data_IF_169754015626
#
_entry.id   IF_169754015626
#
_cell.length_a   1.000
_cell.length_b   1.000
_cell.length_c   1.000
_cell.angle_alpha   90.00
_cell.angle_beta   90.00
_cell.angle_gamma   90.00
#
_symmetry.space_group_name_H-M   'P 1'
#
loop_
_entity.id
_entity.type
_entity.pdbx_description
1 polymer ?
#
# COMPACT_ATOMS: atom_id res chain seq x y z
N UNK A 1 -2.15 0.69 8.42
CA UNK A 1 -1.47 2.12 8.43
C UNK A 1 -0.38 2.02 7.81
N UNK A 2 -0.22 2.24 6.68
CA UNK A 2 0.95 1.78 5.97
C UNK A 2 2.32 3.16 6.25
N UNK A 3 3.39 2.27 7.06
CA UNK A 3 4.88 3.24 7.48
C UNK A 3 5.14 3.54 5.88
N UNK A 4 4.99 4.86 5.67
CA UNK A 4 5.61 4.99 4.07
C UNK A 4 7.52 4.99 4.54
N UNK A 5 8.32 4.12 4.12
CA UNK A 5 9.58 4.41 4.45
C UNK A 5 10.23 6.15 4.00
N UNK A 6 10.52 6.61 4.98
CA UNK A 6 10.76 7.85 4.63
C UNK A 6 10.88 8.69 6.58
N UNK A 7 10.94 7.82 7.46
CA UNK A 7 11.49 8.83 8.49
C UNK A 7 12.11 8.37 9.54
N UNK A 8 13.14 8.91 9.80
CA UNK A 8 14.39 8.96 10.56
C UNK A 8 15.75 8.26 10.27
N UNK A 9 17.21 9.13 10.34
CA UNK A 9 18.10 8.71 9.50
C UNK A 9 18.46 9.22 8.15
N UNK A 10 18.76 10.26 7.59
CA UNK A 10 19.39 11.67 8.19
C UNK A 10 19.91 12.44 6.96
N UNK A 11 19.18 13.52 6.53
CA UNK A 11 19.86 14.88 5.86
C UNK A 11 20.86 14.17 4.46
N UNK A 12 21.75 14.60 4.24
CA UNK A 12 22.22 13.94 3.00
C UNK A 12 23.00 12.79 2.98
N UNK A 13 23.59 12.46 4.12
CA UNK A 13 23.36 11.15 4.48
C UNK A 13 22.69 9.86 3.85
N UNK A 14 21.15 10.17 4.08
CA UNK A 14 20.27 9.52 3.74
C UNK A 14 20.24 9.95 2.13
N UNK A 15 20.41 10.74 1.35
CA UNK A 15 20.57 10.54 0.06
C UNK A 15 21.66 10.09 -0.48
N UNK A 16 23.21 10.03 0.07
CA UNK A 16 24.16 9.45 -0.41
C UNK A 16 23.78 8.19 -0.37
N UNK A 17 22.76 7.31 0.97
CA UNK A 17 22.84 5.94 0.73
C UNK A 17 21.53 5.80 -0.54
N UNK A 18 21.05 6.28 -0.67
CA UNK A 18 19.70 6.07 -1.26
C UNK A 18 20.18 6.49 -3.18
N UNK A 19 21.38 7.04 -2.69
CA UNK A 19 22.21 7.05 -4.59
C UNK A 19 22.88 5.96 -4.65
N UNK A 20 23.88 5.48 -3.59
CA UNK A 20 24.44 4.01 -3.98
C UNK A 20 23.55 2.98 -4.13
N UNK A 21 22.62 2.95 -3.29
CA UNK A 21 21.71 1.50 -3.64
C UNK A 21 20.39 1.94 -4.83
N UNK A 22 20.57 2.56 -4.88
CA UNK A 22 18.86 2.99 -6.02
C UNK A 22 19.33 4.08 -7.43
N UNK A 23 20.67 4.23 -7.41
CA UNK A 23 21.33 5.55 -8.40
C UNK A 23 20.67 5.35 -9.81
N UNK A 24 20.30 4.16 -10.30
CA UNK A 24 20.00 3.94 -11.50
C UNK A 24 18.48 4.64 -11.79
N UNK A 25 17.67 4.17 -10.99
CA UNK A 25 16.59 4.61 -11.28
C UNK A 25 15.72 6.16 -10.88
N UNK A 26 17.14 6.41 -9.63
CA UNK A 26 17.07 7.99 -9.37
C UNK A 26 17.34 8.68 -10.29
N UNK A 27 18.62 8.46 -11.21
CA UNK A 27 19.22 9.28 -12.32
C UNK A 27 18.08 9.32 -13.60
N UNK A 28 17.44 8.34 -13.75
CA UNK A 28 16.22 8.11 -14.71
C UNK A 28 15.00 9.15 -14.09
N UNK A 29 14.72 9.31 -13.65
CA UNK A 29 13.56 9.85 -13.26
C UNK A 29 13.91 11.25 -13.26
N UNK A 30 15.48 12.01 -12.63
CA UNK A 30 15.95 12.85 -13.12
C UNK A 30 15.68 13.42 -14.33
N UNK A 31 16.49 12.40 -15.17
CA UNK A 31 16.08 12.78 -16.56
C UNK A 31 15.38 13.28 -17.20
N UNK A 32 14.16 12.46 -16.98
CA UNK A 32 12.75 12.59 -17.39
C UNK A 32 12.50 13.96 -17.20
N UNK A 33 12.90 14.68 -16.33
CA UNK A 33 12.69 16.39 -15.39
C UNK A 33 13.86 17.27 -15.84
N UNK A 34 14.69 16.41 -17.00
CA UNK A 34 16.02 17.64 -17.85
C UNK A 34 16.69 17.66 -15.75
N UNK A 35 17.02 17.13 -15.48
CA UNK A 35 18.03 17.42 -14.57
C UNK A 35 19.04 16.13 -14.35
N UNK A 36 20.05 16.37 -13.85
CA UNK A 36 21.24 15.40 -13.77
C UNK A 36 21.44 15.09 -12.87
N UNK A 37 22.35 13.82 -11.72
CA UNK A 37 22.19 13.04 -10.96
C UNK A 37 23.92 13.99 -10.62
N UNK A 38 24.55 14.26 -11.55
CA UNK A 38 25.60 14.90 -11.38
C UNK A 38 26.30 16.26 -11.02
N UNK A 39 25.17 17.01 -10.83
CA UNK A 39 24.76 18.68 -10.72
C UNK A 39 24.56 18.40 -9.36
N UNK A 40 23.79 17.67 -8.63
CA UNK A 40 23.71 17.81 -7.19
C UNK A 40 24.97 18.89 -6.32
N UNK A 41 24.47 19.35 -5.42
CA UNK A 41 25.42 19.90 -4.91
C UNK A 41 25.87 21.43 -5.42
N UNK A 42 25.87 21.42 -6.51
CA UNK A 42 25.81 22.65 -7.29
C UNK A 42 24.98 24.13 -6.79
N UNK A 43 25.29 25.63 -6.95
CA UNK A 43 24.05 26.61 -6.56
C UNK A 43 23.48 26.61 -7.56
N UNK A 44 22.83 25.75 -8.72
CA UNK A 44 21.76 25.39 -9.34
C UNK A 44 21.05 24.10 -8.78
N UNK A 45 21.45 23.37 -8.50
CA UNK A 45 20.74 22.14 -7.88
C UNK A 45 21.63 21.90 -6.95
N UNK A 46 20.86 21.95 -6.00
CA UNK A 46 21.51 21.29 -4.18
C UNK A 46 20.79 20.21 -3.73
N UNK A 47 21.77 20.38 -2.89
CA UNK A 47 21.37 18.66 -2.01
C UNK A 47 19.74 18.69 -1.35
N UNK A 48 19.46 20.47 -1.10
CA UNK A 48 17.72 20.39 -0.81
C UNK A 48 16.65 20.32 -1.96
N UNK A 49 17.51 21.07 -3.16
CA UNK A 49 16.44 20.56 -4.39
C UNK A 49 16.37 19.04 -4.74
N UNK A 50 17.53 18.24 -4.79
CA UNK A 50 17.16 16.65 -4.66
C UNK A 50 16.92 16.14 -3.43
N UNK A 51 16.36 16.30 -2.59
CA UNK A 51 15.54 16.11 -1.16
C UNK A 51 14.18 16.78 -1.33
N UNK A 52 14.07 17.66 -1.96
CA UNK A 52 11.98 17.92 -2.18
C UNK A 52 12.02 17.39 -3.36
N UNK A 53 12.51 16.86 -4.46
CA UNK A 53 12.27 16.08 -5.76
C UNK A 53 11.85 14.61 -5.68
N UNK A 54 12.79 14.17 -4.34
CA UNK A 54 12.43 12.61 -3.88
C UNK A 54 11.40 12.52 -3.19
N UNK A 55 11.41 13.77 -2.56
CA UNK A 55 9.87 14.38 -1.56
C UNK A 55 8.94 13.77 -2.45
N UNK A 56 8.82 14.40 -3.57
CA UNK A 56 7.32 14.63 -4.34
C UNK A 56 7.26 14.20 -5.61
N UNK A 57 8.26 12.57 -5.87
CA UNK A 57 8.03 11.86 -6.89
C UNK A 57 7.10 11.28 -7.05
N UNK A 58 6.61 11.37 -7.97
CA UNK A 58 4.82 10.57 -8.27
C UNK A 58 5.21 9.17 -8.05
N UNK A 59 4.08 8.20 -7.83
CA UNK A 59 3.80 6.81 -7.45
C UNK A 59 3.98 6.56 -8.82
N UNK A 60 3.95 6.98 -10.50
CA UNK A 60 4.98 6.44 -11.36
C UNK A 60 6.33 6.31 -11.59
N UNK A 61 7.06 7.33 -10.66
CA UNK A 61 8.31 6.92 -11.02
C UNK A 61 9.09 5.69 -11.13
N UNK A 62 10.19 5.49 -11.62
CA UNK A 62 11.47 4.61 -10.99
C UNK A 62 11.68 4.62 -10.05
N UNK A 63 12.18 5.57 -9.42
CA UNK A 63 12.91 5.17 -7.94
C UNK A 63 11.61 4.79 -6.88
N UNK A 64 10.69 4.89 -7.30
CA UNK A 64 9.43 4.67 -6.59
C UNK A 64 8.42 2.97 -6.36
N UNK A 65 9.12 2.67 -7.87
CA UNK A 65 8.75 1.87 -8.62
C UNK A 65 9.74 0.68 -7.64
N UNK A 66 11.01 0.80 -7.81
CA UNK A 66 12.09 0.37 -7.14
C UNK A 66 11.99 -0.22 -5.88
N UNK A 67 12.04 0.87 -5.04
CA UNK A 67 11.77 0.70 -3.43
C UNK A 67 10.35 0.83 -2.83
N UNK A 68 9.15 0.57 -3.20
CA UNK A 68 7.95 0.66 -2.85
C UNK A 68 7.28 -0.01 -4.08
N UNK A 69 7.85 -1.44 -4.94
CA UNK A 69 7.02 -2.28 -5.70
C UNK A 69 5.37 -2.61 -5.92
N UNK A 70 5.21 -2.67 -4.46
CA UNK A 70 3.69 -2.99 -4.38
C UNK A 70 2.59 -1.67 -4.45
N UNK A 71 2.95 -0.49 -3.68
CA UNK A 71 2.70 1.00 -3.85
C UNK A 71 2.94 1.61 -5.34
N UNK A 72 4.03 0.64 -6.03
CA UNK A 72 3.99 1.49 -7.78
C UNK A 72 3.12 1.31 -8.51
N UNK A 73 2.91 2.25 -9.34
CA UNK A 73 1.88 2.57 -10.11
C UNK A 73 0.45 2.49 -9.63
N UNK A 74 0.05 2.24 -8.52
CA UNK A 74 -1.22 2.94 -7.67
C UNK A 74 -1.49 4.19 -6.85
N UNK A 75 -1.32 4.87 -8.51
CA UNK A 75 -1.78 6.91 -8.10
C UNK A 75 -3.60 6.26 -8.02
N UNK A 76 -3.77 7.78 -7.29
CA UNK A 76 -5.33 8.19 -7.37
C UNK A 76 -5.70 7.87 -8.66
N UNK A 77 -5.98 8.29 -9.81
CA UNK A 77 -5.97 7.60 -10.99
C UNK A 77 -6.32 6.28 -11.31
N UNK A 78 -5.59 5.22 -10.77
CA UNK A 78 -5.24 3.89 -10.84
C UNK A 78 -6.34 3.48 -9.67
N UNK A 79 -6.08 3.74 -8.71
CA UNK A 79 -7.26 3.57 -7.68
C UNK A 79 -8.45 3.72 -7.99
N UNK A 80 -8.91 5.10 -8.43
CA UNK A 80 -10.43 5.08 -8.53
C UNK A 80 -10.77 4.59 -9.78
N UNK A 81 -9.84 3.95 -11.00
CA UNK A 81 -9.87 3.01 -12.18
C UNK A 81 -10.42 1.81 -11.47
N UNK A 82 -9.96 1.10 -10.32
CA UNK A 82 -9.89 0.05 -10.03
C UNK A 82 -10.83 -0.20 -9.66
N UNK A 83 -11.52 1.12 -8.59
CA UNK A 83 -13.07 0.81 -8.13
C UNK A 83 -14.06 1.00 -9.06
N UNK A 84 -14.14 2.07 -10.16
CA UNK A 84 -14.87 1.52 -11.30
C UNK A 84 -14.90 0.36 -11.93
N UNK A 85 -14.05 -0.98 -12.37
CA UNK A 85 -13.83 -1.58 -12.90
C UNK A 85 -14.60 -2.62 -11.49
N UNK A 86 -14.14 -2.54 -10.67
CA UNK A 86 -15.40 -3.74 -9.75
C UNK A 86 -16.59 -3.22 -9.52
N UNK A 87 -16.76 -2.06 -9.64
CA UNK A 87 -18.22 -1.58 -9.70
C UNK A 87 -19.34 -2.29 -11.30
N UNK A 88 -18.01 -2.02 -12.25
CA UNK A 88 -18.84 -2.89 -13.27
C UNK A 88 -18.86 -4.67 -13.22
N UNK A 89 -17.90 -4.91 -12.86
CA UNK A 89 -18.10 -6.50 -12.59
C UNK A 89 -19.05 -6.78 -11.89
N UNK A 90 -18.90 -6.28 -10.90
CA UNK A 90 -19.91 -6.20 -9.60
C UNK A 90 -21.54 -5.77 -10.42
N UNK A 91 -21.74 -4.82 -11.29
CA UNK A 91 -23.12 -4.67 -11.56
C UNK A 91 -23.49 -5.75 -12.84
N UNK A 92 -22.29 -6.42 -13.53
CA UNK A 92 -22.49 -7.36 -14.54
C UNK A 92 -23.00 -8.59 -13.76
N UNK A 93 -22.22 -8.73 -13.17
CA UNK A 93 -22.64 -10.27 -12.12
C UNK A 93 -24.40 -10.42 -11.35
N UNK A 94 -24.61 -8.60 -10.92
CA UNK A 94 -25.97 -8.51 -10.16
C UNK A 94 -27.35 -8.65 -10.82
N UNK A 95 -26.94 -9.16 -12.67
CA UNK A 95 -27.69 -9.37 -13.28
C UNK A 95 -27.88 -10.66 -13.98
N UNK A 96 -27.13 -11.55 -13.44
CA UNK A 96 -26.93 -12.93 -13.45
C UNK A 96 -27.52 -14.19 -12.39
N UNK A 97 -28.10 -15.04 -12.43
CA UNK A 97 -28.73 -16.29 -11.88
C UNK A 97 -27.93 -16.50 -10.28
N UNK A 98 -26.28 -16.36 -10.47
CA UNK A 98 -25.65 -16.47 -9.85
C UNK A 98 -25.69 -15.31 -8.51
N UNK A 99 -25.73 -13.94 -9.36
CA UNK A 99 -26.10 -12.52 -8.78
C UNK A 99 -27.67 -12.57 -7.74
N UNK A 100 -28.66 -13.38 -8.81
CA UNK A 100 -29.84 -13.54 -7.90
C UNK A 100 -29.79 -14.60 -6.62
N UNK A 101 -28.75 -15.14 -6.54
CA UNK A 101 -28.99 -16.40 -5.41
C UNK A 101 -27.61 -16.08 -4.25
N UNK A 102 -26.76 -14.72 -4.60
CA UNK A 102 -25.72 -13.89 -3.72
C UNK A 102 -24.60 -15.46 -4.05
N UNK A 103 -24.24 -16.09 -5.11
CA UNK A 103 -23.41 -16.81 -5.31
C UNK A 103 -22.01 -16.19 -6.30
N UNK A 104 -20.78 -17.10 -6.13
CA UNK A 104 -19.94 -16.43 -6.96
C UNK A 104 -19.45 -15.14 -7.29
N UNK A 105 -19.83 -14.22 -6.51
CA UNK A 105 -19.73 -13.01 -6.45
C UNK A 105 -18.29 -12.56 -6.97
N UNK A 106 -18.37 -11.34 -7.83
CA UNK A 106 -16.61 -11.34 -8.32
C UNK A 106 -15.83 -10.39 -7.14
N UNK A 107 -14.58 -10.96 -6.71
CA UNK A 107 -13.43 -10.25 -6.34
C UNK A 107 -12.76 -8.66 -6.41
N UNK A 108 -12.89 -7.92 -5.60
CA UNK A 108 -12.11 -6.36 -6.21
C UNK A 108 -11.01 -6.67 -6.97
N UNK A 109 -10.72 -5.97 -7.82
CA UNK A 109 -9.24 -5.91 -8.10
C UNK A 109 -8.09 -5.88 -7.16
N UNK A 110 -7.09 -6.83 -6.81
CA UNK A 110 -6.11 -7.11 -5.60
C UNK A 110 -5.41 -5.31 -5.78
N UNK A 111 -5.47 -4.52 -4.71
CA UNK A 111 -4.69 -3.39 -4.79
C UNK A 111 -4.12 -2.82 -2.95
N UNK A 112 -3.35 -1.92 -3.24
CA UNK A 112 -2.80 -1.72 -2.07
C UNK A 112 -3.48 -1.16 -1.47
N UNK A 113 -2.93 -1.19 0.22
CA UNK A 113 -4.69 -1.02 1.46
C UNK A 113 -5.90 -1.37 1.33
N UNK A 114 -5.97 -2.15 0.52
CA UNK A 114 -6.90 -2.67 0.50
C UNK A 114 -7.04 -4.22 0.72
N UNK A 115 -7.41 -4.84 2.50
CA UNK A 115 -7.31 -6.03 2.57
C UNK A 115 -8.35 -6.98 1.50
N UNK A 116 -8.31 -7.96 1.64
CA UNK A 116 -9.19 -9.04 1.09
C UNK A 116 -9.75 -9.33 2.37
N UNK A 117 -11.51 -8.98 2.31
CA UNK A 117 -11.85 -9.36 3.41
C UNK A 117 -12.71 -10.55 3.69
N UNK A 118 -12.49 -11.71 2.49
CA UNK A 118 -12.51 -12.97 2.27
C UNK A 118 -11.74 -13.93 3.34
N UNK A 119 -11.10 -13.66 4.29
CA UNK A 119 -10.47 -14.56 5.25
C UNK A 119 -11.59 -15.04 6.51
N UNK A 120 -11.93 -16.31 6.06
CA UNK A 120 -12.72 -17.02 6.79
C UNK A 120 -11.70 -17.67 7.52
N UNK A 121 -11.85 -17.05 9.02
CA UNK A 121 -10.82 -17.66 10.38
C UNK A 121 -11.69 -18.64 10.42
N UNK A 122 -10.47 -20.09 10.12
CA UNK A 122 -11.28 -21.23 10.27
C UNK A 122 -10.50 -21.55 11.85
N UNK A 123 -11.44 -21.78 12.80
CA UNK A 123 -11.44 -21.98 14.34
C UNK A 123 -11.94 -23.39 14.30
N UNK A 124 -11.52 -24.19 15.33
CA UNK A 124 -12.46 -25.10 16.28
C UNK A 124 -12.99 -24.63 17.26
N UNK A 125 -14.76 -24.90 16.95
CA UNK A 125 -15.23 -24.20 18.47
C UNK A 125 -15.14 -24.93 19.34
N UNK A 126 -14.51 -23.77 20.11
CA UNK A 126 -14.38 -23.93 21.82
C UNK A 126 -15.73 -23.64 22.66
N UNK A 127 -15.48 -24.49 23.59
CA UNK A 127 -16.39 -23.88 24.73
C UNK A 127 -16.13 -22.46 25.13
N UNK A 128 -17.26 -21.86 25.26
CA UNK A 128 -17.32 -20.36 25.94
C UNK A 128 -16.85 -20.24 27.25
N UNK A 129 -16.65 -21.33 28.61
CA UNK A 129 -15.76 -21.26 29.51
C UNK A 129 -14.16 -21.60 29.45
N UNK A 130 -13.47 -22.03 28.37
CA UNK A 130 -12.67 -22.66 27.95
C UNK A 130 -11.52 -20.72 27.44
N UNK A 131 -12.69 -20.36 26.51
CA UNK A 131 -11.92 -18.83 26.16
C UNK A 131 -12.38 -17.91 27.13
N UNK A 132 -13.50 -17.95 28.24
CA UNK A 132 -12.86 -17.19 29.25
C UNK A 132 -11.80 -17.17 30.23
N UNK A 133 -11.68 -18.46 30.60
CA UNK A 133 -10.59 -19.05 31.06
C UNK A 133 -9.12 -18.49 30.50
N UNK A 134 -9.07 -18.76 29.34
CA UNK A 134 -7.61 -18.03 28.81
C UNK A 134 -7.48 -16.49 28.26
N UNK A 135 -9.02 -16.29 28.76
CA UNK A 135 -9.34 -14.18 28.52
C UNK A 135 -8.78 -13.49 29.55
N UNK A 136 -9.21 -14.59 30.30
CA UNK A 136 -8.19 -13.90 31.94
C UNK A 136 -9.81 -12.73 32.87
N UNK A 137 -9.29 -12.53 34.09
CA UNK A 137 -10.43 -11.87 35.22
C UNK A 137 -10.69 -10.40 34.32
N UNK A 138 -11.88 -10.40 34.38
CA UNK A 138 -12.91 -9.16 33.49
C UNK A 138 -13.66 -9.36 32.47
N UNK A 139 -13.71 -10.55 32.26
CA UNK A 139 -14.67 -11.46 31.02
C UNK A 139 -15.68 -12.28 31.28
N UNK A 140 -15.55 -12.51 33.01
CA UNK A 140 -16.45 -13.81 33.64
C UNK A 140 -17.89 -13.24 32.89
N UNK A 141 -18.34 -12.30 33.14
CA UNK A 141 -20.32 -11.89 32.66
C UNK A 141 -20.22 -12.23 30.92
N UNK A 142 -19.26 -12.88 30.42
CA UNK A 142 -19.78 -13.36 28.77
C UNK A 142 -19.88 -15.07 28.69
N UNK A 143 -19.63 -15.42 29.98
CA UNK A 143 -20.79 -16.49 30.09
C UNK A 143 -21.77 -16.99 30.54
N UNK A 144 -21.95 -16.14 31.25
CA UNK A 144 -23.60 -16.23 31.78
C UNK A 144 -24.71 -15.80 30.72
N UNK A 145 -24.67 -15.15 29.47
CA UNK A 145 -25.09 -14.91 28.45
C UNK A 145 -25.50 -15.78 27.43
N UNK A 146 -24.44 -16.96 27.56
CA UNK A 146 -24.79 -17.80 26.31
C UNK A 146 -25.65 -18.81 26.75
#
# INVERSE_FOLDING_TARGET
>A
MVRRPGSHHGGIRGLIRLIWDHGEALEFDLIERKLRLRDVGTPEFTWRDLRIFIKYLPRESALVAEIDPDAAGWSLEALLMATVADGIHWLQWAKTKDGEKGRNQPKPIPRPGVEDKTKRIKGTPEPVNDIVEWLGPGFEDFALAA
#
